data_IF_524040465492
#
_entry.id   IF_524040465492
#
_cell.length_a   1.000
_cell.length_b   1.000
_cell.length_c   1.000
_cell.angle_alpha   90.00
_cell.angle_beta   90.00
_cell.angle_gamma   90.00
#
_symmetry.space_group_name_H-M   'P 1'
#
loop_
_entity.id
_entity.type
_entity.pdbx_description
1 polymer ?
#
# COMPACT_ATOMS: atom_id res chain seq x y z
N UNK A 1 -35.01 -2.59 46.63
CA UNK A 1 -33.38 -2.29 45.77
C UNK A 1 -32.60 -3.56 45.82
N UNK A 2 -32.99 -4.74 46.22
CA UNK A 2 -31.70 -6.09 46.36
C UNK A 2 -31.57 -7.21 45.62
N UNK A 3 -32.82 -7.58 44.57
CA UNK A 3 -32.65 -8.42 43.86
C UNK A 3 -32.15 -8.37 42.54
N UNK A 4 -32.02 -7.35 42.41
CA UNK A 4 -31.59 -6.76 40.77
C UNK A 4 -30.02 -6.99 41.04
N UNK A 5 -29.13 -6.98 41.91
CA UNK A 5 -27.43 -6.76 41.77
C UNK A 5 -27.48 -8.29 42.05
N UNK A 6 -28.03 -8.97 42.87
CA UNK A 6 -27.02 -10.49 43.03
C UNK A 6 -27.38 -11.02 41.39
N UNK A 7 -28.70 -10.90 40.65
CA UNK A 7 -28.96 -12.04 39.10
C UNK A 7 -27.19 -10.89 38.37
N UNK A 8 -27.02 -9.57 38.42
CA UNK A 8 -25.90 -8.99 37.67
C UNK A 8 -24.60 -9.66 38.18
N UNK A 9 -24.14 -10.01 39.55
CA UNK A 9 -23.28 -10.61 39.60
C UNK A 9 -23.35 -11.96 39.52
N UNK A 10 -24.32 -12.77 39.53
CA UNK A 10 -24.16 -14.00 39.34
C UNK A 10 -23.98 -14.49 37.54
N UNK A 11 -24.56 -13.58 36.77
CA UNK A 11 -24.59 -13.73 35.95
C UNK A 11 -22.84 -13.19 34.96
N UNK A 12 -22.15 -12.34 35.53
CA UNK A 12 -20.57 -11.93 35.37
C UNK A 12 -20.16 -13.52 35.64
N UNK A 13 -20.11 -13.76 37.02
CA UNK A 13 -19.98 -14.97 37.65
C UNK A 13 -19.70 -16.12 36.44
N UNK A 14 -21.00 -15.87 36.28
CA UNK A 14 -20.94 -17.77 34.70
C UNK A 14 -20.35 -17.26 33.96
N UNK A 15 -20.45 -15.82 33.25
CA UNK A 15 -19.44 -15.98 32.04
C UNK A 15 -18.15 -15.70 32.45
N UNK A 16 -17.52 -15.38 33.60
CA UNK A 16 -16.05 -15.31 33.63
C UNK A 16 -15.84 -16.89 33.75
N UNK A 17 -16.38 -18.36 33.95
CA UNK A 17 -16.58 -19.67 34.23
C UNK A 17 -16.69 -20.01 33.25
N UNK A 18 -16.87 -19.22 31.99
CA UNK A 18 -16.62 -20.00 30.40
C UNK A 18 -15.47 -19.04 29.67
N UNK A 19 -14.54 -19.02 30.67
CA UNK A 19 -13.25 -19.12 29.58
C UNK A 19 -13.08 -20.85 29.24
N UNK A 20 -13.61 -20.42 27.73
CA UNK A 20 -13.10 -22.11 27.23
C UNK A 20 -11.69 -22.13 27.38
N UNK A 21 -10.87 -22.64 27.84
CA UNK A 21 -9.34 -22.92 27.40
C UNK A 21 -8.81 -22.52 26.14
N UNK A 22 -7.44 -21.44 26.22
CA UNK A 22 -7.43 -21.24 25.30
C UNK A 22 -6.41 -21.69 24.16
N UNK A 23 -7.20 -22.33 23.53
CA UNK A 23 -7.06 -23.26 22.08
C UNK A 23 -5.07 -23.49 22.17
N UNK A 24 -4.44 -24.41 22.17
CA UNK A 24 -3.53 -24.21 21.65
C UNK A 24 -2.90 -22.98 20.84
N UNK A 25 -1.81 -22.42 20.55
CA UNK A 25 -1.81 -21.06 19.70
C UNK A 25 -1.52 -22.24 18.34
N UNK A 26 -2.85 -21.98 17.92
CA UNK A 26 -2.44 -22.69 16.59
C UNK A 26 -1.55 -22.06 15.61
N UNK A 27 -0.87 -23.49 15.51
CA UNK A 27 0.73 -22.77 14.39
C UNK A 27 0.15 -22.02 13.27
N UNK A 28 0.45 -20.78 13.32
CA UNK A 28 0.02 -20.23 12.54
C UNK A 28 1.02 -20.65 10.89
N UNK A 29 -0.11 -21.14 10.31
CA UNK A 29 1.32 -21.64 9.06
C UNK A 29 1.46 -20.89 7.98
N UNK A 30 3.12 -20.83 8.22
CA UNK A 30 3.84 -20.06 6.96
C UNK A 30 3.58 -20.87 5.81
N UNK A 31 3.30 -20.59 4.71
CA UNK A 31 3.15 -21.21 3.49
C UNK A 31 3.99 -20.35 2.39
N UNK A 32 5.19 -20.88 2.33
CA UNK A 32 6.18 -21.10 1.83
C UNK A 32 6.26 -20.64 0.20
N UNK A 33 5.68 -21.38 -0.08
CA UNK A 33 4.73 -21.28 -1.21
C UNK A 33 4.33 -20.04 -1.73
N UNK A 34 3.75 -19.19 -1.11
CA UNK A 34 3.42 -18.09 -1.37
C UNK A 34 4.31 -16.53 -0.58
N UNK A 35 5.46 -16.91 -0.28
CA UNK A 35 6.25 -16.07 -0.47
C UNK A 35 7.31 -15.70 -1.95
N UNK A 36 7.07 -16.30 -2.94
CA UNK A 36 7.40 -15.93 -3.87
C UNK A 36 6.57 -15.36 -4.83
N UNK A 37 7.43 -13.96 -4.76
CA UNK A 37 6.59 -12.84 -6.06
C UNK A 37 6.44 -13.53 -7.47
N UNK A 38 7.33 -14.31 -7.87
CA UNK A 38 6.34 -14.71 -9.52
C UNK A 38 5.31 -15.73 -9.16
N UNK A 39 4.73 -16.06 -8.20
CA UNK A 39 3.39 -16.52 -8.27
C UNK A 39 1.93 -15.33 -8.43
N UNK A 40 2.71 -13.71 -8.33
CA UNK A 40 1.66 -12.91 -8.08
C UNK A 40 2.19 -11.88 -9.83
N UNK A 41 3.28 -11.51 -9.93
CA UNK A 41 3.83 -10.98 -11.24
C UNK A 41 4.94 -11.51 -11.92
N UNK A 42 4.74 -11.34 -13.25
CA UNK A 42 5.43 -12.03 -14.69
C UNK A 42 6.95 -12.03 -14.47
N UNK A 43 7.61 -10.79 -14.13
CA UNK A 43 8.61 -10.34 -14.20
C UNK A 43 9.20 -9.73 -12.98
N UNK A 44 10.68 -9.65 -13.02
CA UNK A 44 11.18 -8.75 -12.00
C UNK A 44 11.74 -7.71 -12.61
N UNK A 45 12.13 -6.30 -12.54
CA UNK A 45 12.97 -5.52 -13.21
C UNK A 45 13.82 -4.71 -12.63
N UNK A 46 14.92 -4.57 -13.13
CA UNK A 46 16.22 -3.45 -12.30
C UNK A 46 15.88 -2.64 -13.69
N UNK A 47 15.96 -1.65 -12.61
CA UNK A 47 16.16 -0.60 -13.43
C UNK A 47 16.99 0.92 -13.14
N UNK A 48 18.29 0.72 -13.62
CA UNK A 48 19.07 1.96 -13.41
C UNK A 48 18.87 3.28 -13.15
N UNK A 49 19.66 3.80 -12.27
CA UNK A 49 19.60 5.07 -11.80
C UNK A 49 20.76 5.63 -12.32
N UNK A 50 22.04 5.06 -12.51
CA UNK A 50 23.78 5.78 -12.58
C UNK A 50 24.27 5.86 -11.05
N UNK A 51 23.22 5.67 -9.87
CA UNK A 51 23.64 5.78 -8.36
C UNK A 51 23.36 4.08 -7.74
N UNK A 52 22.95 3.08 -8.22
CA UNK A 52 21.85 2.06 -7.77
C UNK A 52 21.12 1.25 -9.04
N UNK A 53 20.35 1.16 -8.45
CA UNK A 53 18.92 0.33 -8.93
C UNK A 53 17.86 0.20 -8.23
N UNK A 54 17.09 0.35 -8.96
CA UNK A 54 15.25 0.40 -8.35
C UNK A 54 14.99 -0.85 -8.62
N UNK A 55 14.35 -1.71 -7.85
CA UNK A 55 13.58 -2.60 -8.51
C UNK A 55 12.20 -2.17 -8.61
N UNK A 56 11.47 -3.47 -9.32
CA UNK A 56 10.05 -3.02 -9.92
C UNK A 56 9.51 -5.16 -9.94
N UNK A 57 8.20 -4.74 -9.98
CA UNK A 57 7.62 -6.09 -10.19
C UNK A 57 6.77 -6.06 -11.44
N UNK A 58 6.70 -6.49 -12.40
CA UNK A 58 5.97 -6.26 -13.37
C UNK A 58 4.89 -7.52 -13.88
N UNK A 59 3.64 -7.16 -14.44
CA UNK A 59 2.34 -7.92 -15.63
C UNK A 59 2.69 -6.53 -16.24
N UNK A 60 2.69 -7.16 -17.78
CA UNK A 60 2.31 -6.30 -19.01
C UNK A 60 0.92 -6.16 -19.08
N UNK A 61 0.60 -4.77 -19.51
CA UNK A 61 -0.54 -4.74 -20.21
C UNK A 61 -0.96 -5.25 -21.43
N UNK A 62 -2.43 -6.10 -21.75
CA UNK A 62 -2.46 -6.10 -23.28
C UNK A 62 -2.94 -5.07 -24.03
N UNK A 63 -2.74 -5.12 -25.11
CA UNK A 63 -3.01 -3.89 -26.20
C UNK A 63 -4.59 -2.86 -25.73
N UNK A 64 -4.66 -1.51 -26.14
CA UNK A 64 -6.27 -1.06 -25.37
C UNK A 64 -6.26 -1.24 -24.16
N UNK A 65 -5.36 -1.27 -23.29
CA UNK A 65 -5.37 -1.58 -21.59
C UNK A 65 -5.10 -0.15 -20.95
N UNK A 66 -5.04 -0.70 -19.52
CA UNK A 66 -4.07 0.17 -18.30
C UNK A 66 -3.37 -0.32 -17.85
N UNK A 67 -2.29 0.44 -17.50
CA UNK A 67 -1.18 -0.11 -16.58
C UNK A 67 -1.68 0.82 -15.32
N UNK A 68 -1.66 0.19 -14.11
CA UNK A 68 -1.82 0.30 -12.89
C UNK A 68 -0.19 0.84 -12.59
N UNK A 69 0.12 1.94 -11.65
CA UNK A 69 1.59 1.78 -11.35
C UNK A 69 1.09 2.26 -9.58
N UNK A 70 2.03 0.99 -8.66
CA UNK A 70 1.30 0.83 -7.51
C UNK A 70 2.78 1.24 -7.12
N UNK A 71 2.67 1.94 -5.97
CA UNK A 71 4.07 2.42 -4.84
C UNK A 71 3.51 2.60 -3.38
N UNK A 72 4.17 1.66 -2.90
CA UNK A 72 3.50 1.38 -1.69
C UNK A 72 4.24 2.57 -0.32
N UNK A 73 3.31 2.27 0.88
CA UNK A 73 4.24 3.17 1.86
C UNK A 73 5.43 2.84 3.01
N UNK A 74 5.48 3.94 3.50
CA UNK A 74 6.93 3.83 4.15
C UNK A 74 7.45 2.49 5.12
N UNK A 75 8.00 2.02 5.23
CA UNK A 75 8.17 0.09 5.68
C UNK A 75 7.55 -0.55 5.28
N UNK A 76 7.10 -0.60 3.86
CA UNK A 76 6.53 -1.23 3.12
C UNK A 76 7.48 -1.98 2.01
N UNK A 77 7.30 -2.61 0.99
CA UNK A 77 7.16 -3.10 -0.26
C UNK A 77 6.82 -3.05 -1.42
N UNK A 78 6.92 -3.40 -2.85
CA UNK A 78 6.50 -3.74 -3.37
C UNK A 78 5.71 -4.75 -3.35
N UNK A 79 5.91 -5.76 -2.61
CA UNK A 79 4.58 -7.27 -2.25
C UNK A 79 3.83 -6.99 -1.12
N UNK A 80 3.52 -5.55 -0.97
CA UNK A 80 2.06 -4.64 -0.23
C UNK A 80 1.07 -5.14 -1.41
N UNK A 81 1.57 -4.83 -2.52
CA UNK A 81 0.13 -5.17 -3.89
C UNK A 81 0.17 -6.63 -3.97
N UNK A 82 1.31 -7.56 -4.12
CA UNK A 82 1.20 -8.97 -4.24
C UNK A 82 -0.41 -9.82 -3.98
N UNK A 83 -0.93 -9.50 -2.98
CA UNK A 83 -2.07 -10.05 -2.55
C UNK A 83 -3.37 -9.61 -3.20
N UNK A 84 -3.04 -8.70 -4.09
CA UNK A 84 -4.29 -8.14 -4.66
C UNK A 84 -4.41 -8.41 -6.52
N UNK A 85 -2.94 -8.91 -6.65
CA UNK A 85 -2.73 -9.01 -8.20
C UNK A 85 -3.50 -9.80 -9.41
N UNK A 86 -3.68 -11.13 -8.47
CA UNK A 86 -4.22 -11.86 -8.86
C UNK A 86 -5.69 -11.55 -8.86
N UNK A 87 -6.74 -11.42 -8.36
CA UNK A 87 -7.91 -10.72 -7.81
C UNK A 87 -8.06 -9.44 -9.08
N UNK A 88 -7.17 -8.58 -9.32
CA UNK A 88 -6.84 -7.35 -10.61
C UNK A 88 -6.34 -8.04 -11.94
N UNK A 89 -6.35 -8.85 -11.52
CA UNK A 89 -6.35 -10.24 -13.46
C UNK A 89 -7.66 -10.71 -13.60
N UNK A 90 -7.92 -11.67 -12.57
CA UNK A 90 -9.50 -11.91 -12.91
C UNK A 90 -10.46 -10.52 -13.39
N UNK A 91 -10.43 -9.99 -12.57
CA UNK A 91 -11.40 -8.73 -12.73
C UNK A 91 -11.54 -8.10 -13.92
N UNK A 92 -10.14 -7.87 -14.79
CA UNK A 92 -9.70 -7.45 -15.85
C UNK A 92 -10.09 -8.33 -16.79
N UNK A 93 -10.07 -9.44 -16.54
CA UNK A 93 -10.02 -10.50 -17.89
C UNK A 93 -8.87 -10.71 -18.22
N UNK A 94 -7.51 -10.51 -17.34
CA UNK A 94 -6.15 -10.50 -17.70
C UNK A 94 -5.96 -9.74 -18.38
N UNK A 95 -6.41 -8.49 -18.80
CA UNK A 95 -5.87 -7.08 -19.57
C UNK A 95 -5.11 -6.33 -18.99
N UNK A 96 -5.28 -6.08 -17.88
CA UNK A 96 -4.73 -5.22 -17.25
C UNK A 96 -3.18 -5.48 -16.73
N UNK A 97 -2.23 -4.26 -16.60
CA UNK A 97 -0.93 -4.50 -16.55
C UNK A 97 -0.69 -3.77 -15.21
N UNK A 98 0.35 -4.43 -14.31
CA UNK A 98 0.36 -3.98 -13.32
C UNK A 98 2.37 -3.50 -13.01
N UNK A 99 2.48 -2.35 -12.27
CA UNK A 99 4.18 -2.24 -11.89
C UNK A 99 3.93 -2.11 -10.74
N UNK A 100 4.69 -2.61 -9.72
CA UNK A 100 4.88 -2.54 -8.40
C UNK A 100 5.83 -2.14 -8.12
N UNK A 101 6.47 -0.72 -7.25
CA UNK A 101 7.82 -0.80 -7.23
C UNK A 101 8.38 -0.61 -5.92
N UNK A 102 9.32 -0.85 -5.48
CA UNK A 102 10.13 -0.32 -4.57
C UNK A 102 10.82 0.96 -4.12
N UNK A 103 10.46 1.60 -3.06
CA UNK A 103 11.01 2.70 -3.17
C UNK A 103 12.37 2.55 -2.64
N UNK A 104 13.47 3.40 -3.07
CA UNK A 104 14.48 3.76 -2.19
C UNK A 104 14.27 3.26 -0.51
N UNK A 105 15.57 2.14 -0.18
CA UNK A 105 15.87 1.44 1.03
C UNK A 105 14.73 0.67 1.32
N UNK A 106 14.22 0.71 0.77
CA UNK A 106 12.70 -0.59 0.86
C UNK A 106 12.83 -1.93 -0.39
N UNK A 107 12.26 -2.73 0.51
CA UNK A 107 12.36 -4.29 -0.63
C UNK A 107 13.84 -4.66 -0.80
N UNK A 108 13.86 -4.62 -2.32
CA UNK A 108 15.11 -4.96 -2.65
C UNK A 108 15.91 -4.04 -3.94
N UNK A 109 15.36 -2.57 -3.78
CA UNK A 109 15.75 -1.65 -4.37
C UNK A 109 17.36 -1.35 -3.67
N UNK A 110 18.30 -0.80 -4.29
CA UNK A 110 19.76 -0.02 -3.53
C UNK A 110 20.14 1.17 -4.69
N UNK A 111 19.42 1.94 -3.84
CA UNK A 111 20.29 3.53 -5.08
C UNK A 111 20.89 4.53 -3.68
N UNK A 112 21.96 4.63 -4.17
CA UNK A 112 22.90 5.77 -2.88
C UNK A 112 22.24 7.48 -3.54
N UNK A 113 22.32 8.08 -2.26
CA UNK A 113 22.33 7.59 -0.72
C UNK A 113 21.05 7.47 -0.54
N UNK A 114 20.90 6.02 0.42
CA UNK A 114 19.53 5.56 0.55
C UNK A 114 18.74 6.52 1.62
N UNK A 115 19.64 7.52 2.16
CA UNK A 115 19.13 8.15 3.21
C UNK A 115 18.05 9.58 3.19
N UNK A 116 18.43 9.86 1.49
CA UNK A 116 17.54 11.16 1.12
C UNK A 116 15.78 10.34 0.90
N UNK A 117 15.24 10.44 1.50
CA UNK A 117 13.83 10.15 1.80
C UNK A 117 12.97 11.51 1.33
N UNK A 118 13.52 13.31 0.84
CA UNK A 118 12.36 13.23 0.77
C UNK A 118 11.36 13.19 -0.31
N UNK A 119 9.99 13.80 -0.35
CA UNK A 119 9.43 13.67 -1.37
C UNK A 119 10.06 13.84 -2.96
N UNK A 120 10.92 15.12 -2.59
CA UNK A 120 11.15 15.23 -4.33
C UNK A 120 11.97 13.82 -4.66
N UNK A 121 13.05 13.71 -3.68
CA UNK A 121 13.44 12.37 -4.06
C UNK A 121 13.34 10.93 -4.84
N UNK A 122 12.00 10.58 -3.36
CA UNK A 122 11.35 9.73 -3.94
C UNK A 122 10.53 9.69 -5.09
N UNK A 123 9.69 11.13 -5.36
CA UNK A 123 8.83 11.09 -7.03
C UNK A 123 9.82 10.88 -7.75
N UNK A 124 11.40 11.87 -7.55
CA UNK A 124 12.09 11.41 -9.20
C UNK A 124 12.64 10.04 -9.57
N UNK A 125 12.68 9.00 -8.18
CA UNK A 125 12.98 7.52 -8.55
C UNK A 125 11.73 7.26 -9.15
N UNK A 126 10.32 7.37 -8.51
CA UNK A 126 9.07 7.06 -8.82
C UNK A 126 9.02 7.03 -10.64
N UNK A 127 9.25 8.32 -10.87
CA UNK A 127 8.72 9.18 -12.28
C UNK A 127 10.07 8.49 -13.27
N UNK A 128 10.92 8.32 -12.71
CA UNK A 128 12.59 7.43 -13.73
C UNK A 128 11.48 6.11 -14.25
N UNK A 129 11.45 5.29 -12.76
CA UNK A 129 11.05 4.07 -12.72
C UNK A 129 9.90 3.70 -13.70
N UNK A 130 8.77 4.32 -13.70
CA UNK A 130 8.17 4.43 -14.53
C UNK A 130 7.85 4.41 -16.01
N UNK A 131 8.78 5.88 -16.11
CA UNK A 131 9.77 6.06 -17.71
C UNK A 131 10.26 5.20 -18.45
N UNK A 132 11.07 4.70 -17.44
CA UNK A 132 12.46 3.42 -18.04
C UNK A 132 11.32 2.11 -18.50
N UNK A 133 10.30 1.66 -17.66
CA UNK A 133 9.62 0.49 -18.01
C UNK A 133 8.89 0.72 -19.35
N UNK A 134 8.09 2.50 -19.24
CA UNK A 134 7.23 2.61 -20.31
C UNK A 134 8.12 2.20 -21.77
N UNK A 135 9.80 3.10 -21.62
CA UNK A 135 10.39 2.94 -22.88
C UNK A 135 10.65 1.78 -23.05
N UNK A 136 11.52 0.87 -22.59
CA UNK A 136 11.78 -0.74 -22.76
C UNK A 136 11.05 -1.40 -23.49
N UNK A 137 9.69 -1.27 -22.72
CA UNK A 137 8.32 -2.10 -23.69
C UNK A 137 7.23 -0.84 -24.85
N UNK A 138 7.76 0.20 -24.93
CA UNK A 138 6.89 0.86 -25.88
C UNK A 138 5.77 1.11 -25.44
N UNK A 139 5.84 1.25 -23.80
CA UNK A 139 4.09 1.22 -23.24
C UNK A 139 3.73 2.66 -23.54
N UNK A 140 2.31 2.85 -24.62
CA UNK A 140 1.31 3.87 -24.36
C UNK A 140 0.41 3.66 -23.61
N UNK A 141 -0.14 2.96 -23.15
CA UNK A 141 -1.17 2.74 -22.32
C UNK A 141 -1.47 3.93 -21.63
N UNK A 142 -2.92 3.91 -20.91
CA UNK A 142 -3.29 5.18 -19.74
C UNK A 142 -2.41 4.29 -18.61
N UNK A 143 -2.57 5.32 -17.52
CA UNK A 143 -1.75 5.20 -16.81
C UNK A 143 -2.73 5.19 -15.47
N UNK A 144 -3.16 4.45 -14.34
CA UNK A 144 -3.60 5.07 -13.39
C UNK A 144 -2.34 4.43 -12.15
N UNK A 145 -2.03 5.34 -11.29
CA UNK A 145 -1.28 5.87 -10.26
C UNK A 145 -2.10 5.17 -9.15
N UNK A 146 -1.52 4.39 -8.02
CA UNK A 146 -1.89 4.15 -6.84
C UNK A 146 -0.91 3.94 -5.84
N UNK A 147 -0.93 4.87 -5.19
CA UNK A 147 -0.40 5.15 -3.86
C UNK A 147 -0.78 4.76 -2.35
N UNK A 148 -0.13 3.82 -1.42
CA UNK A 148 -0.46 3.80 0.05
C UNK A 148 0.21 4.86 0.56
N UNK A 149 -0.59 5.66 1.27
CA UNK A 149 0.32 6.29 2.44
C UNK A 149 1.07 7.15 1.96
N UNK A 150 2.67 6.80 2.05
CA UNK A 150 3.48 7.75 1.17
C UNK A 150 3.83 7.31 -0.26
N UNK A 151 3.13 6.63 -0.64
CA UNK A 151 3.06 6.11 -1.96
C UNK A 151 2.14 7.19 -2.72
N UNK A 152 1.33 7.45 -1.97
CA UNK A 152 -0.10 8.41 -1.95
C UNK A 152 0.18 9.54 -2.51
N UNK A 153 1.60 10.32 -1.34
CA UNK A 153 2.11 11.64 -1.66
C UNK A 153 3.31 11.41 -3.18
N UNK A 154 3.72 10.21 -3.34
CA UNK A 154 4.48 10.37 -4.53
C UNK A 154 3.58 10.71 -5.93
N UNK A 155 2.74 9.75 -5.73
CA UNK A 155 2.14 9.77 -7.25
C UNK A 155 1.37 10.68 -7.08
N UNK A 156 0.98 11.61 -6.12
CA UNK A 156 0.11 12.90 -6.27
C UNK A 156 0.77 13.68 -6.42
N UNK A 157 2.63 14.04 -6.53
CA UNK A 157 3.30 14.95 -6.90
C UNK A 157 3.32 14.71 -8.28
N UNK A 158 3.44 13.56 -9.10
CA UNK A 158 4.19 12.61 -10.13
C UNK A 158 2.64 13.37 -11.04
N UNK A 159 1.92 13.25 -10.79
CA UNK A 159 0.39 13.24 -11.14
C UNK A 159 0.32 15.30 -10.93
N UNK A 160 0.47 15.73 -10.18
CA UNK A 160 -0.07 17.42 -9.80
C UNK A 160 1.24 18.31 -10.55
N UNK A 161 2.53 17.40 -10.83
CA UNK A 161 3.40 18.01 -11.91
C UNK A 161 3.30 17.73 -13.27
N UNK A 162 2.71 16.77 -13.68
CA UNK A 162 2.30 16.03 -14.91
C UNK A 162 3.46 15.28 -15.67
N UNK A 163 4.36 14.77 -14.75
CA UNK A 163 5.74 14.39 -15.00
C UNK A 163 5.72 13.30 -15.76
N UNK A 164 4.48 12.42 -16.09
CA UNK A 164 4.22 11.13 -16.69
C UNK A 164 3.27 11.07 -17.41
N UNK A 165 3.20 10.93 -19.02
CA UNK A 165 2.28 10.79 -20.22
C UNK A 165 0.96 9.70 -19.65
N UNK A 166 0.00 10.21 -20.39
CA UNK A 166 -1.17 9.49 -20.11
C UNK A 166 -1.73 9.07 -18.80
N UNK A 167 -1.48 9.45 -18.11
CA UNK A 167 -2.07 9.47 -16.73
C UNK A 167 -3.90 9.93 -16.67
N UNK A 168 -4.38 9.07 -16.42
CA UNK A 168 -5.58 8.90 -16.43
C UNK A 168 -6.31 9.34 -14.63
N UNK A 169 -6.03 8.51 -14.15
CA UNK A 169 -5.95 8.38 -12.47
C UNK A 169 -5.01 8.49 -11.55
N UNK A 170 -5.89 9.34 -10.36
CA UNK A 170 -5.00 8.89 -9.01
C UNK A 170 -5.45 8.38 -7.73
N UNK A 171 -5.30 7.48 -7.73
CA UNK A 171 -5.54 6.51 -6.75
C UNK A 171 -4.47 6.88 -5.25
N UNK A 172 -5.37 7.56 -3.90
CA UNK A 172 -4.94 7.40 -2.34
C UNK A 172 -5.80 6.43 -1.63
N UNK A 173 -4.46 5.52 -1.56
CA UNK A 173 -4.85 4.52 -0.12
C UNK A 173 -4.96 4.72 1.37
N UNK A 174 -5.36 5.34 2.21
CA UNK A 174 -5.04 5.63 3.38
C UNK A 174 -4.03 6.85 3.89
N UNK A 175 -3.87 8.10 3.00
CA UNK A 175 -3.18 9.02 3.09
C UNK A 175 -3.97 10.42 3.06
N UNK A 176 -4.04 11.08 4.17
CA UNK A 176 -4.85 12.40 4.29
C UNK A 176 -3.45 13.73 5.31
N UNK A 177 -3.71 14.65 4.49
CA UNK A 177 -2.82 15.77 5.36
C UNK A 177 -3.60 16.13 6.66
N UNK A 178 -4.76 16.33 6.85
CA UNK A 178 -5.09 16.40 8.33
C UNK A 178 -4.95 15.89 9.27
N UNK A 179 -4.99 14.43 8.77
CA UNK A 179 -4.43 13.36 10.01
C UNK A 179 -3.07 13.47 10.22
N UNK A 180 -2.35 13.63 9.42
CA UNK A 180 -0.77 13.44 9.23
C UNK A 180 -0.05 13.57 10.54
N UNK A 181 -0.25 14.32 11.23
CA UNK A 181 0.41 14.56 12.67
C UNK A 181 -0.20 13.54 13.80
N UNK A 182 -1.40 13.30 13.80
CA UNK A 182 -2.01 12.13 14.81
C UNK A 182 -1.36 11.07 13.87
N UNK A 183 -1.09 10.64 12.61
CA UNK A 183 -0.48 9.38 12.06
C UNK A 183 0.81 9.20 12.25
N UNK A 184 1.91 10.20 12.44
CA UNK A 184 2.66 10.27 13.42
C UNK A 184 3.13 9.87 14.83
N UNK A 185 2.30 10.23 15.27
CA UNK A 185 2.41 9.67 17.20
C UNK A 185 2.04 8.02 16.89
N UNK A 186 1.51 7.83 15.85
CA UNK A 186 1.17 6.37 15.83
C UNK A 186 2.18 5.13 15.14
N UNK A 187 3.01 6.29 14.19
CA UNK A 187 3.77 5.41 13.63
C UNK A 187 5.59 5.72 14.53
N UNK A 188 5.29 6.49 15.46
CA UNK A 188 6.17 6.57 16.12
C UNK A 188 5.82 5.27 17.32
N UNK A 189 4.75 5.44 17.74
CA UNK A 189 4.58 4.14 18.76
C UNK A 189 4.75 3.30 18.30
N UNK A 190 4.11 2.61 16.82
CA UNK A 190 4.42 1.32 15.90
C UNK A 190 5.97 1.54 16.08
N UNK A 191 6.56 2.03 15.54
CA UNK A 191 8.06 1.85 15.38
C UNK A 191 8.79 1.50 16.80
N UNK A 192 8.46 1.93 18.32
CA UNK A 192 8.63 1.65 19.62
C UNK A 192 9.03 0.57 20.11
N UNK A 193 7.41 -0.39 19.14
CA UNK A 193 7.11 -1.54 19.83
C UNK A 193 7.80 -2.45 18.90
N UNK A 194 8.73 -2.25 17.54
CA UNK A 194 9.33 -3.13 16.70
C UNK A 194 10.35 -4.09 17.86
N UNK A 195 9.83 -5.41 17.57
CA UNK A 195 11.33 -5.51 17.64
C UNK A 195 12.88 -5.75 17.37
N UNK A 196 13.66 -5.64 17.79
CA UNK A 196 14.80 -4.50 17.18
C UNK A 196 15.53 -5.72 15.94
N UNK A 197 15.37 -7.42 16.33
CA UNK A 197 15.41 -8.57 15.08
C UNK A 197 14.66 -9.94 15.56
N UNK A 198 14.42 -10.62 14.47
CA UNK A 198 13.42 -11.76 14.92
C UNK A 198 14.46 -12.99 14.38
N UNK A 199 14.40 -13.65 14.98
CA UNK A 199 15.32 -15.31 14.86
C UNK A 199 15.06 -15.87 13.53
N UNK A 200 13.78 -16.02 12.59
CA UNK A 200 13.84 -16.30 11.32
C UNK A 200 12.43 -15.50 10.98
N UNK A 201 12.29 -15.51 9.87
CA UNK A 201 11.00 -15.05 8.84
C UNK A 201 9.36 -15.46 9.52
N UNK A 202 9.54 -16.62 9.49
CA UNK A 202 8.25 -17.18 10.65
C UNK A 202 7.95 -16.04 11.78
N UNK A 203 8.75 -16.37 12.64
CA UNK A 203 9.16 -15.08 13.61
C UNK A 203 7.87 -13.77 13.80
N UNK A 204 8.62 -13.21 12.46
CA UNK A 204 8.16 -11.87 12.01
C UNK A 204 7.03 -11.85 11.38
N UNK A 205 6.37 -12.79 11.00
CA UNK A 205 5.19 -13.24 10.19
C UNK A 205 4.36 -13.26 11.67
N UNK A 206 4.42 -14.00 12.37
CA UNK A 206 4.29 -14.30 13.82
C UNK A 206 3.85 -12.88 15.17
N UNK A 207 4.75 -12.50 14.52
CA UNK A 207 4.44 -11.21 14.91
C UNK A 207 3.39 -10.25 14.45
N UNK A 208 3.34 -9.71 13.23
CA UNK A 208 2.44 -8.94 12.34
C UNK A 208 1.53 -9.48 12.84
N UNK A 209 1.19 -10.32 12.61
CA UNK A 209 -0.78 -11.30 12.82
C UNK A 209 -0.73 -10.67 14.31
N UNK A 210 0.49 -11.31 15.17
CA UNK A 210 -0.20 -11.39 16.65
C UNK A 210 -0.57 -9.47 17.36
N UNK A 211 0.24 -8.43 16.09
CA UNK A 211 -0.06 -6.90 16.63
C UNK A 211 -1.24 -6.73 15.69
N UNK A 212 -1.70 -7.35 14.88
CA UNK A 212 -2.84 -7.41 13.51
C UNK A 212 -2.41 -5.77 13.00
N UNK A 213 -1.18 -5.30 12.90
CA UNK A 213 -0.80 -5.08 11.88
C UNK A 213 -0.82 -5.36 9.99
N UNK A 214 -0.38 -6.65 10.23
CA UNK A 214 -1.38 -7.59 9.05
C UNK A 214 -2.17 -8.44 9.77
N UNK A 215 -3.27 -8.46 8.76
CA UNK A 215 -4.32 -9.35 9.23
C UNK A 215 -4.63 -10.82 8.80
N UNK A 216 -3.95 -10.75 7.68
CA UNK A 216 -3.88 -12.14 7.02
C UNK A 216 -2.96 -12.58 6.50
N UNK A 217 -3.00 -14.14 6.88
CA UNK A 217 -1.70 -14.39 6.86
C UNK A 217 -1.28 -14.84 5.44
N UNK A 218 -2.10 -15.45 4.59
CA UNK A 218 -1.65 -15.31 3.08
C UNK A 218 -0.60 -13.98 2.53
N UNK A 219 -1.73 -12.82 2.72
CA UNK A 219 -0.31 -11.72 2.68
C UNK A 219 0.46 -11.12 3.38
N UNK A 220 1.12 -11.92 4.67
CA UNK A 220 2.26 -11.85 5.70
C UNK A 220 2.77 -12.75 5.10
N UNK A 221 2.84 -13.90 4.39
CA UNK A 221 3.75 -14.74 3.64
C UNK A 221 4.22 -14.12 2.39
N UNK A 222 3.65 -13.14 2.04
CA UNK A 222 4.52 -12.26 0.77
C UNK A 222 5.09 -10.90 0.95
N UNK A 223 4.57 -10.64 1.50
CA UNK A 223 4.68 -9.07 2.42
C UNK A 223 5.74 -9.20 3.53
N UNK A 224 5.85 -9.75 4.44
CA UNK A 224 6.98 -9.67 5.62
C UNK A 224 8.48 -9.99 5.12
N UNK A 225 8.61 -11.28 4.80
CA UNK A 225 9.98 -11.66 4.05
C UNK A 225 10.70 -9.98 3.06
N UNK A 226 9.79 -9.38 2.19
CA UNK A 226 10.77 -8.25 1.72
C UNK A 226 10.74 -7.08 2.64
N UNK A 227 10.36 -6.78 4.15
CA UNK A 227 10.59 -6.14 4.85
C UNK A 227 11.69 -6.13 5.82
N UNK A 228 12.64 -7.44 5.55
CA UNK A 228 13.59 -8.48 6.23
C UNK A 228 15.22 -8.40 5.53
N UNK A 229 16.06 -8.27 6.13
CA UNK A 229 17.43 -8.63 5.98
C UNK A 229 18.03 -9.36 6.59
N UNK A 230 18.88 -10.36 6.16
CA UNK A 230 19.68 -11.65 7.38
C UNK A 230 20.99 -10.15 8.02
N UNK A 231 21.10 -10.32 9.19
CA UNK A 231 22.34 -10.27 9.46
C UNK A 231 23.47 -10.34 8.92
N UNK A 232 24.72 -9.75 9.30
CA UNK A 232 25.71 -10.07 8.57
C UNK A 232 26.40 -11.33 8.90
N UNK A 233 25.82 -12.23 9.99
CA UNK A 233 26.15 -13.27 10.46
C UNK A 233 25.25 -14.31 10.18
N UNK A 234 24.31 -13.84 9.89
CA UNK A 234 23.11 -14.77 9.19
C UNK A 234 22.35 -15.82 10.33
N UNK A 235 22.80 -14.85 11.33
CA UNK A 235 22.08 -15.66 13.15
C UNK A 235 21.11 -15.13 13.05
N UNK A 236 20.30 -13.52 12.26
CA UNK A 236 18.74 -13.28 12.66
C UNK A 236 18.40 -12.00 11.46
N UNK A 237 17.43 -12.07 11.89
CA UNK A 237 16.65 -10.20 10.59
C UNK A 237 16.74 -9.60 11.29
N UNK A 238 16.96 -8.59 10.39
CA UNK A 238 16.24 -7.22 10.76
C UNK A 238 15.69 -6.78 9.88
N UNK A 239 15.36 -4.83 9.97
CA UNK A 239 14.60 -4.50 9.10
C UNK A 239 15.14 -3.93 8.19
N UNK A 240 14.55 -3.68 6.88
CA UNK A 240 15.55 -3.31 5.48
C UNK A 240 15.47 -2.16 5.80
N UNK A 241 14.47 -1.02 6.17
CA UNK A 241 14.15 0.12 6.51
C UNK A 241 14.62 0.51 7.56
N UNK A 242 15.27 0.92 8.39
CA UNK A 242 15.14 2.43 9.49
C UNK A 242 13.85 3.35 9.00
N UNK A 243 13.13 2.98 9.07
CA UNK A 243 11.87 3.95 9.26
C UNK A 243 12.29 5.31 10.65
N UNK A 244 13.18 5.43 11.69
CA UNK A 244 12.94 5.97 12.63
C UNK A 244 13.60 6.76 11.77
N UNK A 245 14.90 6.83 11.02
CA UNK A 245 15.88 8.11 10.52
C UNK A 245 15.07 8.65 9.46
N UNK A 246 13.61 8.41 9.03
CA UNK A 246 12.78 9.01 7.82
C UNK A 246 12.07 9.87 8.63
N UNK A 247 11.90 10.12 10.07
CA UNK A 247 11.16 11.15 10.62
C UNK A 247 11.52 12.53 10.52
N UNK A 248 12.56 13.45 9.80
CA UNK A 248 12.83 14.48 9.34
C UNK A 248 11.44 14.67 8.06
N UNK A 249 11.54 14.20 7.52
CA UNK A 249 10.94 13.95 6.17
C UNK A 249 9.10 13.98 6.32
N UNK A 250 8.69 13.03 7.06
CA UNK A 250 7.56 13.12 7.07
C UNK A 250 6.43 14.05 7.13
N UNK A 251 6.80 15.46 7.78
CA UNK A 251 5.73 16.35 7.56
C UNK A 251 5.80 16.35 6.23
N UNK A 252 7.07 16.75 5.53
CA UNK A 252 6.85 17.01 4.54
C UNK A 252 6.53 16.15 3.02
N UNK A 253 6.39 15.03 3.92
CA UNK A 253 5.38 13.81 2.84
C UNK A 253 4.11 14.49 2.35
N UNK A 254 3.14 15.11 3.66
CA UNK A 254 1.89 15.05 3.38
C UNK A 254 1.36 16.61 2.99
N UNK A 255 2.26 17.65 3.37
CA UNK A 255 2.01 19.16 2.95
C UNK A 255 1.63 19.48 1.86
N UNK A 256 0.39 19.91 1.75
CA UNK A 256 -0.26 20.31 0.52
C UNK A 256 -0.67 19.34 -0.02
N UNK A 257 -0.68 18.04 0.11
CA UNK A 257 -1.04 16.59 -0.37
C UNK A 257 -2.83 16.78 -0.69
N UNK A 258 -3.33 17.33 0.00
CA UNK A 258 -4.95 17.31 -0.22
C UNK A 258 -5.42 18.30 -1.68
N UNK A 259 -4.58 19.47 -1.60
CA UNK A 259 -5.04 20.66 -2.20
C UNK A 259 -4.01 19.83 -3.54
N UNK A 260 -2.74 19.15 -4.02
CA UNK A 260 -2.37 18.93 -4.95
C UNK A 260 -2.76 17.82 -5.73
N UNK A 261 -4.25 16.73 -4.82
CA UNK A 261 -4.34 15.93 -5.18
C UNK A 261 -5.67 16.29 -5.93
N UNK A 262 -6.76 17.41 -4.96
CA UNK A 262 -7.55 18.12 -5.80
C UNK A 262 -7.54 18.58 -6.86
N UNK A 263 -6.61 19.46 -7.42
CA UNK A 263 -5.97 19.82 -8.25
C UNK A 263 -5.77 19.51 -9.36
N UNK A 264 -5.52 17.75 -9.01
CA UNK A 264 -4.69 17.61 -10.33
C UNK A 264 -5.90 16.54 -11.52
N UNK A 265 -4.95 17.11 -12.69
CA UNK A 265 -5.69 16.63 -14.38
C UNK A 265 -6.35 15.04 -14.45
N UNK A 266 -6.91 14.35 -13.81
CA UNK A 266 -7.11 13.27 -13.55
C UNK A 266 -8.03 12.51 -13.00
N UNK A 267 -9.40 11.53 -13.14
CA UNK A 267 -9.79 10.71 -12.45
C UNK A 267 -9.27 10.51 -10.96
N UNK A 268 -10.39 10.79 -9.73
CA UNK A 268 -9.70 10.63 -8.38
C UNK A 268 -10.35 9.62 -7.62
N UNK A 269 -9.41 8.85 -6.84
CA UNK A 269 -10.47 7.73 -5.89
C UNK A 269 -9.23 8.05 -4.70
N UNK A 270 -10.30 8.23 -3.73
CA UNK A 270 -9.84 7.96 -2.30
C UNK A 270 -10.13 7.15 -1.46
N UNK A 271 -9.69 6.29 -0.83
CA UNK A 271 -9.73 4.78 -0.19
C UNK A 271 -9.40 5.09 0.90
N UNK A 272 -10.17 4.82 2.11
CA UNK A 272 -9.44 5.49 3.80
C UNK A 272 -10.46 4.23 4.62
N UNK A 273 -9.66 3.94 5.42
CA UNK A 273 -9.89 3.01 6.35
C UNK A 273 -11.73 3.17 7.25
N UNK A 274 -11.09 4.67 7.58
CA UNK A 274 -12.11 5.57 8.33
C UNK A 274 -12.40 6.79 8.01
N UNK A 275 -13.68 7.26 8.10
CA UNK A 275 -14.19 8.76 7.16
C UNK A 275 -13.63 9.82 7.75
N UNK A 276 -13.37 9.50 9.29
CA UNK A 276 -13.14 10.43 10.04
C UNK A 276 -12.18 11.40 10.54
N UNK A 277 -11.11 10.71 8.98
CA UNK A 277 -10.07 11.26 9.13
C UNK A 277 -10.26 12.35 7.80
N UNK A 278 -10.91 12.46 7.38
CA UNK A 278 -11.03 13.67 6.04
C UNK A 278 -10.68 14.55 6.85
N UNK A 279 -9.83 15.85 6.09
CA UNK A 279 -9.68 17.00 6.19
C UNK A 279 -10.87 17.74 5.32
N UNK A 280 -10.71 19.50 5.96
CA UNK A 280 -11.47 20.49 5.10
C UNK A 280 -11.79 20.29 3.56
N UNK A 281 -10.57 20.51 3.52
CA UNK A 281 -10.53 20.45 1.67
C UNK A 281 -10.53 19.23 0.89
N UNK A 282 -11.01 18.37 1.61
CA UNK A 282 -11.12 17.18 0.54
C UNK A 282 -12.53 16.80 1.11
N UNK A 283 -13.37 17.09 2.42
CA UNK A 283 -14.70 17.50 2.76
C UNK A 283 -15.30 18.13 1.61
N UNK A 284 -14.89 19.78 1.58
CA UNK A 284 -15.15 20.84 0.61
C UNK A 284 -15.52 19.85 -0.75
N UNK A 285 -13.77 18.93 -1.09
CA UNK A 285 -14.09 18.48 -2.34
C UNK A 285 -14.49 17.37 -2.39
N UNK A 286 -15.53 16.65 -1.70
CA UNK A 286 -16.36 15.34 -1.75
C UNK A 286 -17.39 16.37 -1.99
N UNK A 287 -17.82 17.29 -1.34
CA UNK A 287 -19.28 17.93 -1.66
C UNK A 287 -19.46 18.84 -3.09
N UNK A 288 -18.20 18.69 -3.72
CA UNK A 288 -17.99 19.45 -4.93
C UNK A 288 -17.98 18.08 -5.97
N UNK A 289 -17.90 17.03 -5.57
CA UNK A 289 -17.89 15.90 -6.59
C UNK A 289 -16.55 15.47 -7.23
N UNK A 290 -15.66 16.17 -6.46
CA UNK A 290 -14.31 16.47 -7.24
C UNK A 290 -13.19 15.14 -7.51
N UNK A 291 -13.72 13.98 -6.70
CA UNK A 291 -13.96 12.50 -6.31
C UNK A 291 -14.42 11.68 -5.80
N UNK A 292 -13.96 10.63 -6.32
CA UNK A 292 -14.83 9.44 -5.59
C UNK A 292 -14.12 9.03 -3.89
N UNK A 293 -15.39 8.88 -3.33
CA UNK A 293 -14.55 8.35 -2.01
C UNK A 293 -15.10 7.00 -1.59
N UNK A 294 -14.03 5.83 -1.08
CA UNK A 294 -14.76 4.59 -0.96
C UNK A 294 -14.13 4.80 0.69
N UNK A 295 -15.11 3.21 1.76
CA UNK A 295 -14.61 3.69 3.15
C UNK A 295 -14.69 2.04 2.70
N UNK A 296 -13.76 1.81 3.67
CA UNK A 296 -13.10 0.01 4.23
C UNK A 296 -12.74 -0.02 6.00
N UNK A 297 -13.99 -0.14 6.39
CA UNK A 297 -14.18 0.03 7.95
C UNK A 297 -13.15 -1.41 8.37
N UNK A 298 -13.52 -2.71 7.53
CA UNK A 298 -13.07 -3.57 7.93
C UNK A 298 -11.29 -3.92 7.95
N UNK A 299 -11.03 -3.12 7.48
CA UNK A 299 -9.27 -3.12 7.43
C UNK A 299 -8.48 -2.02 8.35
N UNK A 300 -7.37 -2.25 8.92
CA UNK A 300 -6.58 -1.67 9.27
C UNK A 300 -5.99 -0.14 7.99
N UNK A 301 -4.67 -0.14 8.34
CA UNK A 301 -4.28 0.78 7.89
C UNK A 301 -3.89 0.14 6.15
N UNK A 302 -3.24 -1.00 5.76
CA UNK A 302 -3.18 -2.25 4.88
C UNK A 302 -3.94 -2.25 4.34
N UNK A 303 -5.03 -1.20 3.59
CA UNK A 303 -6.59 -1.90 3.17
C UNK A 303 -6.45 -2.88 1.99
N UNK A 304 -5.23 -2.30 1.06
CA UNK A 304 -4.87 -3.30 0.21
C UNK A 304 -4.44 -4.65 0.00
N UNK A 305 -3.77 -5.12 1.73
CA UNK A 305 -3.78 -5.99 2.06
C UNK A 305 -4.82 -6.80 3.04
N UNK A 306 -5.44 -5.93 3.72
CA UNK A 306 -6.63 -6.99 4.34
C UNK A 306 -7.42 -7.46 3.88
N UNK A 307 -7.97 -6.62 2.62
CA UNK A 307 -9.30 -6.59 1.78
C UNK A 307 -8.58 -6.34 -0.02
N UNK A 308 -7.97 -7.31 -0.09
CA UNK A 308 -7.57 -7.44 -1.71
C UNK A 308 -8.27 -7.93 -3.01
N UNK A 309 -9.60 -8.37 -2.50
CA UNK A 309 -11.00 -8.45 -3.65
C UNK A 309 -11.67 -7.25 -3.32
N UNK A 310 -11.77 -6.86 -2.41
CA UNK A 310 -12.86 -5.37 -2.49
C UNK A 310 -11.82 -4.23 -3.37
N UNK A 311 -10.51 -4.19 -3.00
CA UNK A 311 -9.87 -3.04 -4.03
C UNK A 311 -9.38 -3.51 -5.01
N UNK A 312 -9.51 -4.74 -5.51
CA UNK A 312 -9.31 -5.26 -7.03
C UNK A 312 -10.35 -4.39 -7.98
N UNK A 313 -12.00 -4.56 -7.33
CA UNK A 313 -13.18 -4.76 -7.63
C UNK A 313 -13.02 -2.77 -8.14
N UNK A 314 -12.45 -2.66 -6.59
CA UNK A 314 -12.64 -0.96 -7.18
C UNK A 314 -11.78 -0.22 -8.18
N UNK A 315 -10.59 -0.26 -7.88
CA UNK A 315 -10.10 -0.10 -9.10
C UNK A 315 -9.84 -0.60 -10.46
N UNK A 316 -10.80 -1.86 -10.63
CA UNK A 316 -11.18 -2.29 -12.29
C UNK A 316 -12.27 -1.25 -12.56
N UNK A 317 -13.63 -1.32 -11.59
CA UNK A 317 -14.73 -0.13 -11.96
C UNK A 317 -14.22 1.25 -11.80
N UNK A 318 -13.10 2.03 -11.17
CA UNK A 318 -12.40 3.02 -11.28
C UNK A 318 -11.81 3.29 -12.27
N UNK A 319 -10.91 2.49 -13.25
CA UNK A 319 -10.61 2.14 -14.58
C UNK A 319 -11.72 1.93 -15.37
N UNK A 320 -12.80 1.48 -15.56
CA UNK A 320 -13.61 1.34 -16.43
C UNK A 320 -14.43 3.09 -16.74
N UNK A 321 -14.68 3.51 -15.69
CA UNK A 321 -15.20 4.86 -15.46
C UNK A 321 -14.35 5.73 -15.81
N UNK A 322 -13.52 5.58 -15.89
CA UNK A 322 -12.88 6.77 -16.66
C UNK A 322 -12.17 6.43 -18.23
N UNK A 323 -12.33 5.57 -18.63
CA UNK A 323 -12.18 5.09 -19.66
C UNK A 323 -12.72 6.14 -20.70
N UNK A 324 -11.97 6.87 -21.89
CA UNK A 324 -13.30 7.79 -23.00
C UNK A 324 -13.61 7.16 -23.48
N UNK A 325 -15.10 8.10 -23.46
CA UNK A 325 -16.36 7.72 -24.20
C UNK A 325 -16.11 7.08 -25.69
N UNK A 326 -16.15 5.97 -26.17
CA UNK A 326 -16.21 5.74 -27.11
C UNK A 326 -17.93 5.87 -28.16
N UNK A 327 -17.23 7.08 -28.42
CA UNK A 327 -18.68 7.66 -29.21
C UNK A 327 -19.44 6.64 -30.59
N UNK A 328 -20.01 6.34 -30.88
CA UNK A 328 -20.38 5.66 -32.01
C UNK A 328 -19.78 6.35 -33.11
N UNK A 329 -19.09 6.09 -34.32
CA UNK A 329 -18.89 6.67 -35.41
C UNK A 329 -20.21 7.57 -36.01
N UNK A 330 -19.95 8.41 -36.34
CA UNK A 330 -21.42 9.44 -37.03
C UNK A 330 -21.09 8.46 -38.80
N UNK A 331 -22.52 7.80 -38.84
CA UNK A 331 -22.10 7.51 -40.10
C UNK A 331 -22.97 8.35 -41.02
#
# INVERSE_FOLDING_TARGET
>A
MSFRDQSLRSLIQQNLKKTLPLKPEEKISYESSLSNWGNYFQERIEIPTGHGDLIGYLTLPQPDSCLFVLQHGAGSSAMSFAPMIPELLSESENKGGFLSLDLRAHGETNVQPETDMSLQALTNDFVHAVQYVQNIFRLEEKLILVGHSLGGSICTEAAYEKRLPNVSGLVIIDAIEGSAIESFNYMRRYISTRPASFSSVEEAISWHLKTLTIRQSSSACITVPSLLVPSEDKSCYTWRTDLASTSPFWSDWFTGLSDKFLTAACGKLLIVAAADRLDKSLIIGQMQGKYQLEISPASGHFVHEDAPVQMASLLIKFWHRNQPLVLPLKF
#
